data_IF_760483157230
#
_entry.id   IF_760483157230
#
_cell.length_a   1.000
_cell.length_b   1.000
_cell.length_c   1.000
_cell.angle_alpha   90.00
_cell.angle_beta   90.00
_cell.angle_gamma   90.00
#
_symmetry.space_group_name_H-M   'P 1'
#
loop_
_entity.id
_entity.type
_entity.pdbx_description
1 polymer ?
#
# COMPACT_ATOMS: atom_id res chain seq x y z
N UNK A 1 -7.43 25.33 -46.78
CA UNK A 1 -7.02 25.84 -45.38
C UNK A 1 -6.41 24.49 -44.49
N UNK A 2 -5.17 25.34 -44.37
CA UNK A 2 -4.20 24.31 -43.84
C UNK A 2 -4.56 24.72 -42.58
N UNK A 3 -4.88 23.48 -41.62
CA UNK A 3 -4.79 22.84 -40.26
C UNK A 3 -3.68 23.34 -39.79
N UNK A 4 -3.13 24.36 -39.61
CA UNK A 4 -2.11 24.43 -38.50
C UNK A 4 -2.23 24.27 -37.07
N UNK A 5 -2.47 23.08 -36.70
CA UNK A 5 -2.23 22.11 -35.57
C UNK A 5 -0.81 22.42 -34.99
N UNK A 6 -0.79 23.40 -34.41
CA UNK A 6 -0.11 23.92 -33.60
C UNK A 6 -0.67 23.58 -32.07
N UNK A 7 -0.03 22.61 -31.91
CA UNK A 7 -0.25 21.92 -30.56
C UNK A 7 0.28 22.75 -29.35
N UNK A 8 0.02 23.88 -29.27
CA UNK A 8 0.67 24.61 -28.07
C UNK A 8 0.14 24.13 -26.31
N UNK A 9 1.30 22.99 -26.38
CA UNK A 9 1.71 22.52 -25.26
C UNK A 9 1.59 23.59 -23.99
N UNK A 10 0.61 24.07 -23.47
CA UNK A 10 -0.15 24.96 -22.14
C UNK A 10 0.80 24.35 -20.99
N UNK A 11 2.15 25.77 -20.72
CA UNK A 11 3.04 24.98 -20.09
C UNK A 11 2.21 26.09 -18.72
N UNK A 12 2.14 25.17 -17.68
CA UNK A 12 1.03 25.83 -16.16
C UNK A 12 2.43 26.66 -15.42
N UNK A 13 1.90 27.93 -15.09
CA UNK A 13 3.09 28.50 -14.05
C UNK A 13 2.89 27.64 -12.32
N UNK A 14 3.84 27.66 -11.91
CA UNK A 14 3.77 27.10 -10.65
C UNK A 14 2.68 27.01 -9.37
N UNK A 15 2.32 28.27 -9.38
CA UNK A 15 0.72 28.40 -8.93
C UNK A 15 0.06 27.35 -9.58
N UNK A 16 -0.29 27.69 -10.86
CA UNK A 16 -1.45 26.52 -11.52
C UNK A 16 -1.06 25.28 -11.04
N UNK A 17 0.15 24.62 -11.39
CA UNK A 17 0.54 23.52 -10.72
C UNK A 17 0.07 23.10 -9.66
N UNK A 18 0.52 23.55 -8.71
CA UNK A 18 0.55 23.26 -7.43
C UNK A 18 -1.05 23.25 -6.83
N UNK A 19 -1.94 24.05 -7.50
CA UNK A 19 -3.34 23.65 -7.50
C UNK A 19 -3.70 22.95 -7.71
N UNK A 20 -3.45 22.31 -9.07
CA UNK A 20 -3.54 20.74 -9.74
C UNK A 20 -3.10 19.57 -8.72
N UNK A 21 -1.95 19.46 -8.21
CA UNK A 21 -1.71 18.85 -7.28
C UNK A 21 -1.70 19.03 -6.29
N UNK A 22 -2.72 20.05 -5.24
CA UNK A 22 -3.38 19.99 -3.94
C UNK A 22 -1.90 20.30 -3.20
N UNK A 23 -0.71 20.64 -3.61
CA UNK A 23 0.43 20.58 -2.75
C UNK A 23 0.70 22.44 -2.94
N UNK A 24 1.56 22.71 -2.21
CA UNK A 24 2.08 24.10 -1.53
C UNK A 24 3.06 24.28 -2.57
N UNK A 25 2.83 25.35 -3.03
CA UNK A 25 4.06 26.25 -4.13
C UNK A 25 5.87 25.72 -3.49
N UNK A 26 5.53 25.75 -2.19
CA UNK A 26 6.99 25.70 -2.12
C UNK A 26 7.36 24.38 -1.82
N UNK A 27 6.77 23.29 -1.84
CA UNK A 27 6.48 21.79 -1.65
C UNK A 27 6.99 21.35 -3.34
N UNK A 28 6.33 22.28 -4.51
CA UNK A 28 6.27 21.64 -5.37
C UNK A 28 7.84 22.49 -6.33
N UNK A 29 8.09 23.66 -5.41
CA UNK A 29 9.90 24.22 -5.85
C UNK A 29 10.75 23.07 -5.11
N UNK A 30 10.78 22.64 -3.92
CA UNK A 30 11.63 21.42 -3.34
C UNK A 30 11.63 20.35 -4.15
N UNK A 31 10.05 19.37 -5.16
CA UNK A 31 10.05 18.69 -5.53
C UNK A 31 11.19 18.80 -7.17
N UNK A 32 10.81 19.47 -7.90
CA UNK A 32 11.30 19.78 -9.22
C UNK A 32 13.03 20.22 -8.41
N UNK A 33 13.29 21.18 -7.62
CA UNK A 33 14.81 20.76 -7.21
C UNK A 33 15.27 19.72 -7.36
N UNK A 34 14.68 18.20 -6.29
CA UNK A 34 15.16 17.41 -6.55
C UNK A 34 15.49 16.79 -7.68
N UNK A 35 14.56 16.63 -8.60
CA UNK A 35 14.33 16.34 -10.00
C UNK A 35 15.56 16.38 -11.07
N UNK A 36 15.39 17.80 -10.91
CA UNK A 36 16.30 18.77 -11.26
C UNK A 36 17.79 18.34 -10.91
N UNK A 37 18.19 17.76 -9.82
CA UNK A 37 19.32 16.87 -9.32
C UNK A 37 19.38 15.69 -9.46
N UNK A 38 18.42 14.75 -9.22
CA UNK A 38 18.24 13.25 -9.33
C UNK A 38 18.91 13.16 -10.94
N UNK A 39 17.64 13.99 -12.09
CA UNK A 39 18.22 13.49 -13.54
C UNK A 39 19.16 14.40 -13.90
N UNK A 40 20.28 15.47 -13.14
CA UNK A 40 21.42 16.12 -13.39
C UNK A 40 21.11 16.86 -14.53
N UNK A 41 20.17 17.51 -15.09
CA UNK A 41 19.78 18.48 -15.84
C UNK A 41 18.95 19.71 -14.86
N UNK A 42 19.61 21.01 -14.92
CA UNK A 42 19.17 21.71 -14.43
C UNK A 42 18.35 22.69 -15.03
N UNK A 43 17.83 22.33 -16.67
CA UNK A 43 16.99 22.82 -17.11
C UNK A 43 16.17 22.19 -17.63
N UNK A 44 15.75 21.10 -17.01
CA UNK A 44 14.60 19.96 -17.12
C UNK A 44 13.20 20.14 -17.21
N UNK A 45 13.06 21.31 -16.22
CA UNK A 45 11.58 21.94 -16.80
C UNK A 45 11.96 23.78 -17.18
N UNK A 46 11.11 23.82 -18.28
CA UNK A 46 11.04 25.14 -18.76
C UNK A 46 11.21 26.21 -18.37
N UNK A 47 11.95 27.43 -18.43
CA UNK A 47 11.71 28.71 -17.32
C UNK A 47 11.26 29.65 -18.03
N UNK A 48 10.23 30.56 -17.34
CA UNK A 48 10.29 32.02 -18.01
C UNK A 48 10.89 32.93 -18.36
N UNK A 49 10.75 34.14 -18.76
CA UNK A 49 11.92 35.23 -18.77
C UNK A 49 12.47 35.55 -17.50
N UNK A 50 11.41 35.29 -16.07
CA UNK A 50 11.92 35.72 -15.10
C UNK A 50 12.68 34.30 -13.95
N UNK A 51 12.77 33.42 -15.00
CA UNK A 51 13.42 32.47 -14.47
C UNK A 51 12.41 30.91 -13.48
N UNK A 52 11.09 31.38 -13.71
CA UNK A 52 10.43 30.78 -12.99
C UNK A 52 10.03 29.45 -13.41
N UNK A 53 10.23 28.51 -12.99
CA UNK A 53 9.56 27.01 -13.60
C UNK A 53 8.50 26.83 -14.08
N UNK A 54 8.00 26.31 -15.47
CA UNK A 54 6.93 26.16 -16.70
C UNK A 54 7.11 24.41 -16.29
N UNK A 55 5.84 24.03 -16.48
CA UNK A 55 5.51 22.91 -16.38
C UNK A 55 4.57 22.43 -17.24
N UNK A 56 4.80 21.38 -17.80
CA UNK A 56 4.44 20.73 -19.16
C UNK A 56 3.36 19.44 -18.33
N UNK A 57 2.13 19.42 -18.96
CA UNK A 57 1.29 18.55 -18.26
C UNK A 57 1.65 17.09 -18.03
N UNK A 58 2.95 16.51 -18.86
CA UNK A 58 3.74 15.38 -18.22
C UNK A 58 4.31 15.50 -16.74
N UNK A 59 4.92 16.70 -17.00
CA UNK A 59 5.49 17.21 -15.70
C UNK A 59 4.90 17.16 -14.39
N UNK A 60 3.58 17.71 -14.86
CA UNK A 60 2.63 17.41 -13.56
C UNK A 60 2.34 16.23 -13.18
N UNK A 61 1.76 15.30 -13.89
CA UNK A 61 1.69 13.64 -13.59
C UNK A 61 2.71 12.95 -13.02
N UNK A 62 4.01 13.31 -13.79
CA UNK A 62 5.16 12.54 -13.43
C UNK A 62 6.01 13.16 -11.57
N UNK A 63 5.09 14.25 -11.13
CA UNK A 63 5.25 15.14 -9.85
C UNK A 63 4.23 14.43 -9.22
N UNK A 64 3.14 14.18 -9.43
CA UNK A 64 1.91 13.68 -8.86
C UNK A 64 2.49 11.90 -8.33
N UNK A 65 2.97 10.92 -9.38
CA UNK A 65 3.45 9.98 -9.02
C UNK A 65 4.49 10.32 -7.89
N UNK A 66 5.25 11.30 -8.39
CA UNK A 66 6.56 11.41 -7.29
C UNK A 66 5.95 11.99 -5.84
N UNK A 67 4.96 12.57 -6.02
CA UNK A 67 4.23 12.83 -4.66
C UNK A 67 4.16 11.76 -3.81
N UNK A 68 2.93 10.74 -4.67
CA UNK A 68 2.23 9.56 -3.76
C UNK A 68 3.92 8.34 -3.63
N UNK A 69 4.34 8.23 -4.36
CA UNK A 69 5.62 7.64 -4.14
C UNK A 69 6.78 7.85 -2.81
N UNK A 70 6.51 9.18 -2.75
CA UNK A 70 7.12 10.19 -1.43
C UNK A 70 6.26 9.65 -0.23
N UNK A 71 5.30 9.45 0.01
CA UNK A 71 4.22 8.98 1.25
C UNK A 71 4.39 7.57 1.75
N UNK A 72 4.97 6.85 0.87
CA UNK A 72 5.20 5.37 1.17
C UNK A 72 6.44 5.78 2.04
N UNK A 73 5.89 4.94 3.59
CA UNK A 73 7.17 4.98 4.49
C UNK A 73 8.16 4.29 4.30
N UNK A 74 9.32 4.92 4.44
CA UNK A 74 10.50 4.20 4.19
C UNK A 74 11.39 4.72 2.69
N UNK A 75 10.94 5.54 2.18
CA UNK A 75 11.85 6.05 0.84
C UNK A 75 12.18 7.05 0.91
N UNK A 76 13.04 7.03 0.59
CA UNK A 76 13.46 8.84 0.90
C UNK A 76 12.91 9.50 -0.17
N UNK A 77 12.88 11.22 -0.73
CA UNK A 77 12.47 12.01 -1.28
C UNK A 77 13.67 11.75 -2.51
N UNK A 78 14.48 11.44 -2.25
CA UNK A 78 15.97 11.14 -3.71
C UNK A 78 15.56 9.70 -4.38
N UNK A 79 15.00 8.73 -3.52
CA UNK A 79 15.01 7.44 -4.50
C UNK A 79 13.33 7.28 -4.45
N UNK A 80 12.59 7.84 -4.23
CA UNK A 80 10.96 8.28 -4.84
C UNK A 80 11.34 9.03 -6.73
N UNK A 81 12.58 9.85 -6.24
CA UNK A 81 12.60 10.38 -7.71
C UNK A 81 13.39 9.92 -8.93
N UNK A 82 14.34 8.75 -8.31
CA UNK A 82 15.15 8.05 -8.92
C UNK A 82 13.94 7.34 -9.29
N UNK A 83 13.17 6.56 -8.99
CA UNK A 83 12.51 5.33 -9.48
C UNK A 83 11.31 6.08 -10.68
N UNK A 84 10.99 7.31 -10.52
CA UNK A 84 10.24 7.49 -11.46
C UNK A 84 10.79 8.13 -12.89
N UNK A 85 11.89 9.34 -12.81
CA UNK A 85 12.49 9.32 -13.31
C UNK A 85 13.74 8.92 -14.35
N UNK A 86 13.47 7.20 -14.00
CA UNK A 86 15.00 6.42 -14.46
C UNK A 86 15.77 6.90 -14.84
N UNK A 87 16.76 7.80 -13.60
CA UNK A 87 17.90 8.57 -13.63
C UNK A 87 18.95 7.11 -14.11
N UNK A 88 19.40 6.44 -15.10
CA UNK A 88 20.87 5.67 -15.10
C UNK A 88 21.73 6.68 -14.77
N UNK A 89 22.37 5.87 -13.52
CA UNK A 89 23.95 6.38 -12.69
C UNK A 89 24.97 6.94 -13.94
N UNK A 90 24.51 7.92 -14.61
CA UNK A 90 25.80 8.91 -15.70
C UNK A 90 26.56 9.65 -14.96
N UNK A 91 26.35 10.14 -13.51
CA UNK A 91 27.15 11.26 -13.07
C UNK A 91 28.15 10.87 -12.32
N UNK A 92 28.77 10.03 -12.23
CA UNK A 92 30.56 9.84 -11.78
C UNK A 92 31.47 9.61 -12.80
N UNK A 93 31.33 9.64 -14.02
CA UNK A 93 31.84 9.28 -15.19
C UNK A 93 32.36 10.85 -16.18
N UNK A 94 31.73 11.80 -15.56
CA UNK A 94 31.26 13.01 -16.57
C UNK A 94 32.50 14.18 -15.81
N UNK A 95 33.13 14.75 -15.15
CA UNK A 95 34.06 15.24 -14.72
C UNK A 95 35.86 15.35 -15.36
N UNK A 96 36.03 14.42 -15.99
CA UNK A 96 37.35 13.83 -16.81
C UNK A 96 37.09 14.16 -18.40
N UNK A 97 35.91 15.01 -18.98
CA UNK A 97 36.04 14.47 -21.12
C UNK A 97 35.55 16.15 -21.36
N UNK A 98 36.40 16.80 -21.13
CA UNK A 98 35.91 18.16 -21.35
C UNK A 98 37.29 18.36 -22.54
N UNK A 99 37.81 17.34 -23.48
CA UNK A 99 38.78 17.75 -24.58
C UNK A 99 38.06 16.59 -25.77
N UNK A 100 38.09 17.25 -26.62
CA UNK A 100 37.88 16.52 -28.36
C UNK A 100 36.47 16.48 -28.36
N UNK A 101 36.13 17.04 -29.03
CA UNK A 101 34.86 17.01 -30.52
C UNK A 101 35.81 16.36 -31.67
N UNK A 102 35.72 15.19 -32.01
CA UNK A 102 35.50 14.60 -33.28
C UNK A 102 34.48 13.93 -33.95
N UNK A 103 33.72 13.97 -34.95
CA UNK A 103 32.57 12.91 -35.18
C UNK A 103 33.31 11.57 -35.78
N UNK A 104 33.32 10.76 -35.38
CA UNK A 104 33.85 9.29 -35.91
C UNK A 104 32.51 8.42 -35.65
N UNK A 105 31.78 8.32 -37.17
CA UNK A 105 30.91 6.87 -37.60
C UNK A 105 32.31 5.55 -37.63
N UNK A 106 32.41 5.12 -36.18
CA UNK A 106 33.43 3.87 -36.53
C UNK A 106 32.82 2.80 -35.74
N UNK A 107 32.55 2.27 -37.07
CA UNK A 107 32.16 1.22 -37.20
C UNK A 107 31.45 -0.12 -35.38
N UNK A 108 30.59 -0.46 -34.69
CA UNK A 108 30.59 -0.44 -33.57
C UNK A 108 31.33 -1.85 -33.67
N UNK A 109 32.56 -2.07 -32.84
CA UNK A 109 33.72 -2.92 -32.42
C UNK A 109 32.86 -4.75 -32.75
N UNK A 110 33.26 -5.01 -33.43
CA UNK A 110 33.27 -6.65 -33.31
C UNK A 110 32.61 -7.44 -32.08
N UNK A 111 33.61 -7.17 -31.04
CA UNK A 111 33.59 -7.37 -29.72
C UNK A 111 32.85 -7.07 -28.77
N UNK A 112 32.16 -5.73 -29.18
CA UNK A 112 31.05 -5.11 -28.79
C UNK A 112 29.96 -6.02 -29.06
N UNK A 113 29.42 -6.30 -30.34
CA UNK A 113 28.44 -7.06 -30.41
C UNK A 113 28.41 -8.13 -30.15
N UNK A 114 29.53 -8.80 -29.91
CA UNK A 114 29.58 -10.20 -29.03
C UNK A 114 29.47 -10.32 -27.72
N UNK A 115 29.86 -9.12 -27.35
CA UNK A 115 29.99 -8.64 -25.49
C UNK A 115 28.15 -8.68 -25.37
N UNK A 116 27.69 -8.09 -26.26
CA UNK A 116 25.89 -7.89 -26.47
C UNK A 116 25.18 -9.13 -26.49
N UNK A 117 26.00 -9.58 -27.50
CA UNK A 117 24.96 -10.90 -28.22
C UNK A 117 24.73 -12.18 -26.65
N UNK A 118 26.36 -12.01 -26.32
CA UNK A 118 26.46 -12.87 -24.79
C UNK A 118 25.59 -12.16 -23.73
N UNK A 119 25.32 -10.78 -23.46
CA UNK A 119 24.83 -10.36 -22.56
C UNK A 119 23.08 -10.59 -22.70
N UNK A 120 22.36 -10.66 -24.10
CA UNK A 120 21.54 -10.78 -24.45
C UNK A 120 21.11 -12.43 -23.99
N UNK A 121 22.05 -13.22 -24.64
CA UNK A 121 22.03 -14.79 -24.19
C UNK A 121 21.31 -14.97 -22.50
N UNK A 122 22.30 -14.46 -22.08
CA UNK A 122 22.53 -14.21 -20.34
C UNK A 122 21.13 -13.78 -19.33
N UNK A 123 20.94 -12.98 -20.28
CA UNK A 123 19.22 -12.14 -20.11
C UNK A 123 17.98 -13.19 -20.26
N UNK A 124 18.06 -13.90 -21.27
CA UNK A 124 17.54 -14.76 -22.10
C UNK A 124 17.26 -16.07 -21.23
N UNK A 125 18.68 -16.58 -20.55
CA UNK A 125 18.60 -17.56 -19.53
C UNK A 125 18.32 -17.17 -18.40
N UNK A 126 18.36 -15.90 -17.70
CA UNK A 126 17.91 -15.40 -16.59
C UNK A 126 16.36 -15.59 -16.95
N UNK A 127 15.58 -14.65 -17.61
CA UNK A 127 14.00 -14.84 -18.19
C UNK A 127 13.43 -15.86 -18.23
N UNK A 128 14.50 -17.18 -18.75
CA UNK A 128 13.85 -18.41 -18.98
C UNK A 128 13.80 -18.97 -17.17
N UNK A 129 14.69 -18.69 -16.58
CA UNK A 129 14.52 -19.15 -14.84
C UNK A 129 13.00 -18.42 -14.52
N UNK A 130 13.30 -16.97 -14.38
CA UNK A 130 12.28 -16.76 -13.66
C UNK A 130 10.98 -16.96 -13.95
N UNK A 131 10.44 -17.35 -15.08
CA UNK A 131 9.14 -17.48 -16.27
C UNK A 131 9.47 -18.92 -15.29
N UNK A 132 10.18 -19.92 -15.11
CA UNK A 132 9.93 -21.23 -14.48
C UNK A 132 9.55 -20.94 -13.09
N UNK A 133 10.12 -20.17 -11.83
CA UNK A 133 9.65 -20.05 -10.92
C UNK A 133 8.02 -19.70 -10.99
N UNK A 134 8.14 -18.38 -11.69
CA UNK A 134 6.94 -18.11 -11.80
C UNK A 134 5.39 -19.01 -12.04
N UNK A 135 5.82 -20.06 -12.99
CA UNK A 135 5.12 -21.57 -13.33
C UNK A 135 4.99 -21.76 -12.24
N UNK A 136 5.87 -22.28 -11.59
CA UNK A 136 5.85 -23.13 -10.22
C UNK A 136 5.30 -21.89 -8.82
N UNK A 137 4.98 -21.01 -8.85
CA UNK A 137 4.49 -20.25 -7.76
C UNK A 137 3.24 -20.38 -8.10
N UNK A 138 2.35 -20.49 -9.53
CA UNK A 138 1.60 -20.08 -10.04
C UNK A 138 0.59 -21.45 -9.90
N UNK A 139 1.31 -22.64 -10.06
CA UNK A 139 1.01 -23.99 -9.50
C UNK A 139 0.99 -24.64 -8.11
N UNK A 140 1.34 -23.98 -7.49
CA UNK A 140 1.50 -24.09 -5.43
C UNK A 140 -0.06 -22.79 -5.27
N UNK A 141 -0.25 -22.04 -6.19
CA UNK A 141 -1.43 -20.65 -5.38
C UNK A 141 -2.37 -21.52 -5.60
N UNK A 142 -2.17 -22.55 -7.51
CA UNK A 142 -3.50 -23.34 -8.17
C UNK A 142 -4.02 -24.70 -6.89
N UNK A 143 -2.69 -25.17 -6.30
CA UNK A 143 -2.92 -26.51 -5.51
C UNK A 143 -3.70 -25.98 -4.08
N UNK A 144 -3.07 -24.48 -3.51
CA UNK A 144 -4.00 -23.87 -2.03
C UNK A 144 -5.01 -23.59 -2.50
N UNK A 145 -5.44 -22.71 -3.73
CA UNK A 145 -6.40 -22.46 -3.71
C UNK A 145 -7.69 -23.48 -3.84
N UNK A 146 -7.53 -24.74 -4.49
CA UNK A 146 -8.05 -26.14 -4.62
C UNK A 146 -8.07 -26.60 -3.45
N UNK A 147 -7.44 -26.76 -2.60
CA UNK A 147 -7.30 -27.33 -1.05
C UNK A 147 -8.59 -26.52 -0.31
N UNK A 148 -8.30 -25.21 -0.30
CA UNK A 148 -9.16 -24.18 0.07
C UNK A 148 -10.52 -24.32 -0.26
N UNK A 149 -10.88 -24.56 -1.66
CA UNK A 149 -12.31 -25.00 -2.48
C UNK A 149 -12.67 -26.13 -1.86
N UNK A 150 -11.50 -26.86 -1.59
CA UNK A 150 -12.54 -28.37 -1.26
C UNK A 150 -12.21 -28.03 0.40
N UNK A 151 -11.81 -27.76 1.26
CA UNK A 151 -11.95 -27.26 2.96
C UNK A 151 -13.00 -26.18 3.02
N UNK A 152 -13.82 -25.33 1.74
CA UNK A 152 -14.58 -25.11 2.02
C UNK A 152 -15.79 -25.16 1.81
N UNK A 153 -15.87 -26.87 0.96
CA UNK A 153 -16.67 -27.36 0.20
C UNK A 153 -17.35 -28.69 1.77
N UNK A 154 -15.87 -29.17 2.30
CA UNK A 154 -16.22 -29.73 3.52
C UNK A 154 -16.94 -29.03 4.54
N UNK A 155 -16.63 -28.04 4.90
CA UNK A 155 -17.20 -26.89 5.97
C UNK A 155 -18.61 -26.23 5.77
N UNK A 156 -18.91 -26.29 4.66
CA UNK A 156 -20.72 -26.72 4.03
C UNK A 156 -21.45 -27.24 4.68
N UNK A 157 -22.23 -26.71 5.50
CA UNK A 157 -23.01 -27.45 6.95
C UNK A 157 -23.35 -29.12 6.45
N UNK A 158 -23.35 -29.78 6.93
CA UNK A 158 -24.49 -31.23 6.94
C UNK A 158 -25.33 -30.55 6.34
N UNK A 159 -25.85 -31.61 5.06
CA UNK A 159 -27.26 -30.83 4.25
C UNK A 159 -28.76 -31.53 4.96
N UNK A 160 -27.94 -32.75 6.37
CA UNK A 160 -28.87 -33.24 6.79
C UNK A 160 -28.47 -33.03 8.15
N UNK A 161 -29.59 -31.93 8.86
CA UNK A 161 -29.66 -31.43 10.40
C UNK A 161 -30.80 -32.67 10.71
N UNK A 162 -29.41 -33.41 11.16
CA UNK A 162 -30.64 -34.92 12.25
C UNK A 162 -32.00 -34.07 12.69
N UNK A 163 -32.96 -34.82 12.68
CA UNK A 163 -33.94 -34.43 13.22
C UNK A 163 -34.04 -33.97 14.86
N UNK A 164 -33.22 -34.73 15.58
CA UNK A 164 -32.52 -34.39 16.91
C UNK A 164 -32.35 -32.95 16.87
N UNK A 165 -31.61 -32.03 16.19
CA UNK A 165 -31.35 -30.97 16.22
C UNK A 165 -32.19 -29.49 16.28
N UNK A 166 -33.35 -30.24 15.62
CA UNK A 166 -34.71 -29.07 15.43
C UNK A 166 -35.64 -29.70 16.90
N UNK A 167 -35.63 -30.42 17.75
CA UNK A 167 -35.85 -30.82 18.61
C UNK A 167 -35.39 -30.19 19.89
N UNK A 168 -34.55 -29.46 20.00
CA UNK A 168 -33.32 -28.66 21.15
C UNK A 168 -34.40 -27.16 21.56
N UNK A 169 -35.05 -26.88 22.49
CA UNK A 169 -35.71 -25.99 22.65
C UNK A 169 -34.81 -25.11 22.51
N UNK A 170 -34.68 -23.64 22.16
CA UNK A 170 -34.72 -22.48 21.52
C UNK A 170 -33.62 -22.38 22.82
N UNK A 171 -32.27 -22.25 22.65
CA UNK A 171 -31.37 -21.45 24.02
C UNK A 171 -30.85 -19.92 23.76
N UNK A 172 -31.62 -19.39 22.55
CA UNK A 172 -30.58 -17.84 22.31
C UNK A 172 -31.12 -16.68 23.34
N UNK A 173 -31.44 -17.53 24.55
CA UNK A 173 -31.58 -16.19 25.62
C UNK A 173 -31.22 -16.18 26.94
N UNK A 174 -29.86 -17.87 26.66
CA UNK A 174 -29.13 -18.08 27.79
C UNK A 174 -27.10 -17.83 27.45
N UNK A 175 -27.79 -16.39 27.93
CA UNK A 175 -26.01 -15.81 28.29
C UNK A 175 -26.01 -15.60 29.79
N UNK A 176 -24.87 -16.65 30.07
CA UNK A 176 -24.64 -16.31 31.88
C UNK A 176 -24.67 -14.86 31.99
N UNK A 177 -25.05 -14.35 32.67
CA UNK A 177 -24.75 -12.76 33.68
C UNK A 177 -23.18 -12.89 34.16
N UNK A 178 -22.59 -13.16 33.42
CA UNK A 178 -21.40 -12.06 33.51
C UNK A 178 -21.00 -11.12 33.63
N UNK A 179 -21.16 -10.06 34.25
CA UNK A 179 -20.95 -8.70 34.38
C UNK A 179 -20.45 -8.01 33.46
N UNK A 180 -20.70 -7.52 32.47
CA UNK A 180 -20.34 -6.76 31.62
C UNK A 180 -21.42 -5.94 31.01
N UNK A 181 -21.58 -4.42 31.37
CA UNK A 181 -23.09 -3.85 31.20
C UNK A 181 -23.25 -4.56 29.44
N UNK A 182 -24.14 -5.17 29.45
CA UNK A 182 -24.88 -5.76 27.90
C UNK A 182 -25.84 -4.30 26.99
N UNK A 183 -24.58 -3.79 26.01
CA UNK A 183 -25.61 -2.60 25.53
C UNK A 183 -26.53 -3.47 24.53
N UNK A 184 -27.83 -2.66 25.02
CA UNK A 184 -28.84 -3.61 24.36
C UNK A 184 -28.69 -3.15 22.73
N UNK A 185 -29.18 -3.79 22.05
CA UNK A 185 -29.58 -3.99 21.03
C UNK A 185 -29.41 -3.07 19.99
N UNK A 186 -30.51 -1.86 20.27
CA UNK A 186 -31.06 -0.62 20.13
C UNK A 186 -29.80 0.43 20.36
N UNK A 187 -28.85 0.13 21.67
CA UNK A 187 -27.74 1.08 21.92
C UNK A 187 -26.17 0.66 20.63
N UNK A 188 -26.66 -0.53 20.35
CA UNK A 188 -25.39 -1.17 19.27
C UNK A 188 -26.03 -0.21 17.74
N UNK A 189 -27.29 -0.42 17.79
CA UNK A 189 -28.07 0.53 16.28
C UNK A 189 -27.38 2.25 16.19
N UNK A 190 -27.55 2.50 17.66
CA UNK A 190 -27.44 3.93 17.54
C UNK A 190 -26.09 4.20 17.51
N UNK A 191 -25.19 3.61 18.03
CA UNK A 191 -23.71 3.51 17.46
C UNK A 191 -23.09 3.51 15.87
N UNK A 192 -23.84 2.23 15.72
CA UNK A 192 -23.37 2.20 14.09
C UNK A 192 -24.23 3.66 13.75
N UNK A 193 -24.88 4.47 13.98
CA UNK A 193 -25.61 5.57 13.12
C UNK A 193 -24.80 6.27 13.52
N UNK A 194 -23.93 6.97 14.69
CA UNK A 194 -23.02 7.73 15.02
C UNK A 194 -21.65 7.55 14.31
N UNK A 195 -21.26 6.15 13.80
CA UNK A 195 -20.55 5.72 13.08
C UNK A 195 -20.10 5.97 11.85
N UNK A 196 -21.67 6.11 11.39
CA UNK A 196 -21.82 6.66 9.90
C UNK A 196 -21.62 7.67 9.30
N UNK A 197 -21.67 8.90 10.45
CA UNK A 197 -21.35 10.17 10.68
C UNK A 197 -20.53 10.36 10.61
N UNK A 198 -18.77 9.97 11.36
CA UNK A 198 -17.96 10.11 11.24
C UNK A 198 -16.88 10.27 10.32
N UNK A 199 -15.87 11.00 9.64
CA UNK A 199 -15.27 10.44 8.79
C UNK A 199 -14.18 9.69 8.66
N UNK A 200 -13.46 9.33 7.64
CA UNK A 200 -12.68 7.96 7.75
C UNK A 200 -11.78 7.93 8.22
N UNK A 201 -10.84 9.23 8.47
CA UNK A 201 -9.63 9.63 9.27
C UNK A 201 -10.10 9.72 10.81
N UNK A 202 -10.77 9.75 11.35
CA UNK A 202 -11.64 9.67 13.17
C UNK A 202 -12.25 8.43 13.03
N UNK A 203 -12.52 7.50 12.36
CA UNK A 203 -12.81 6.04 12.08
C UNK A 203 -11.36 5.17 12.23
N UNK A 204 -10.48 5.88 11.63
CA UNK A 204 -8.91 4.87 11.49
C UNK A 204 -8.14 4.80 13.06
N UNK A 205 -8.33 6.47 13.28
CA UNK A 205 -7.60 6.59 14.91
C UNK A 205 -8.09 6.02 15.96
N UNK A 206 -9.56 5.94 15.90
CA UNK A 206 -10.74 5.58 17.03
C UNK A 206 -10.13 3.28 17.13
N UNK A 207 -10.14 3.26 15.60
CA UNK A 207 -9.53 2.07 15.90
C UNK A 207 -8.53 1.44 16.44
N UNK A 208 -7.47 2.47 16.06
CA UNK A 208 -6.01 2.36 16.82
C UNK A 208 -6.13 2.73 17.74
N UNK A 209 -7.11 3.50 18.55
CA UNK A 209 -6.68 3.68 19.87
C UNK A 209 -7.41 2.64 20.78
N UNK A 210 -8.29 2.25 20.17
CA UNK A 210 -9.15 1.23 20.94
C UNK A 210 -8.78 -0.40 21.13
N UNK A 211 -7.33 -1.09 19.49
CA UNK A 211 -6.65 -1.44 19.28
C UNK A 211 -5.25 -1.37 20.62
N UNK A 212 -4.76 -0.92 21.18
CA UNK A 212 -3.73 -0.01 21.62
C UNK A 212 -4.86 -0.04 23.05
N UNK A 213 -6.14 0.21 23.97
CA UNK A 213 -6.37 -0.02 25.11
C UNK A 213 -6.63 -1.60 25.34
N UNK A 214 -7.25 -2.57 24.28
CA UNK A 214 -7.06 -3.70 24.42
C UNK A 214 -6.13 -4.35 24.79
N UNK A 215 -4.89 -4.22 23.91
CA UNK A 215 -3.18 -4.74 24.07
C UNK A 215 -3.22 -4.46 25.63
N UNK A 216 -3.44 -3.30 25.91
CA UNK A 216 -3.05 -2.63 27.19
C UNK A 216 -3.90 -3.75 28.73
N UNK A 217 -4.97 -3.73 27.96
CA UNK A 217 -6.11 -4.57 28.90
C UNK A 217 -5.47 -5.96 28.92
N UNK A 218 -5.42 -6.67 28.07
CA UNK A 218 -4.95 -8.09 27.50
C UNK A 218 -3.19 -7.90 28.37
N UNK A 219 -2.07 -7.49 28.22
CA UNK A 219 -0.93 -7.10 28.87
C UNK A 219 -1.16 -6.88 30.31
N UNK A 220 -2.20 -6.33 31.29
CA UNK A 220 -2.16 -6.22 32.91
C UNK A 220 -2.84 -7.37 33.05
N UNK A 221 -3.71 -8.06 32.37
CA UNK A 221 -4.68 -9.20 32.70
C UNK A 221 -4.01 -10.40 32.77
N UNK A 222 -2.73 -10.42 32.16
CA UNK A 222 -1.78 -11.91 32.31
C UNK A 222 -0.32 -11.33 33.25
N UNK A 223 -0.60 -10.39 34.12
CA UNK A 223 0.43 -10.33 34.73
C UNK A 223 0.76 -11.66 35.91
N UNK A 224 -0.09 -11.57 36.96
CA UNK A 224 -0.26 -12.93 37.66
C UNK A 224 -1.71 -13.21 38.13
N UNK A 225 -2.23 -14.30 37.77
CA UNK A 225 -2.68 -15.36 38.03
C UNK A 225 -3.00 -15.24 39.74
N UNK A 226 -3.72 -14.63 41.04
CA UNK A 226 -3.44 -14.40 42.19
C UNK A 226 -4.20 -16.19 42.78
N UNK A 227 -3.46 -16.17 44.05
CA UNK A 227 -3.91 -17.57 44.67
C UNK A 227 -5.46 -17.54 44.65
N UNK A 228 -6.09 -16.48 45.02
CA UNK A 228 -7.62 -15.95 45.16
C UNK A 228 -8.23 -16.10 43.83
N UNK A 229 -7.57 -15.86 42.48
CA UNK A 229 -8.64 -16.54 41.19
C UNK A 229 -8.45 -18.23 40.51
N UNK A 230 -7.38 -18.33 41.15
CA UNK A 230 -7.38 -19.90 41.07
C UNK A 230 -8.12 -21.12 42.39
N UNK A 231 -8.83 -20.49 43.19
CA UNK A 231 -9.90 -20.65 44.07
C UNK A 231 -11.13 -21.56 43.42
N UNK A 232 -11.68 -22.53 42.88
CA UNK A 232 -12.56 -23.05 42.64
C UNK A 232 -13.90 -22.25 43.55
N UNK A 233 -14.86 -21.00 42.96
CA UNK A 233 -15.72 -20.74 43.62
C UNK A 233 -16.67 -21.77 43.90
N UNK A 234 -17.88 -21.89 45.12
CA UNK A 234 -18.70 -22.80 44.81
C UNK A 234 -19.79 -22.37 44.15
N UNK A 235 -20.25 -23.77 43.14
CA UNK A 235 -20.83 -23.39 42.24
C UNK A 235 -22.13 -22.84 43.12
N UNK A 236 -22.38 -21.92 42.03
CA UNK A 236 -23.89 -20.74 42.15
C UNK A 236 -24.86 -21.92 41.99
N UNK A 237 -25.82 -22.39 43.15
CA UNK A 237 -26.93 -23.33 42.83
C UNK A 237 -27.83 -22.70 41.29
N UNK A 238 -27.75 -23.47 41.14
CA UNK A 238 -28.84 -23.06 39.87
C UNK A 238 -29.90 -22.54 40.56
N UNK A 239 -31.04 -21.48 39.74
CA UNK A 239 -32.22 -20.77 40.39
C UNK A 239 -33.16 -21.88 40.26
N UNK A 240 -33.52 -22.98 39.59
CA UNK A 240 -34.45 -24.29 39.26
C UNK A 240 -34.11 -24.82 41.03
N UNK A 241 -33.03 -25.13 41.53
CA UNK A 241 -32.64 -25.83 42.96
C UNK A 241 -33.07 -24.57 44.02
N UNK A 242 -33.79 -23.79 43.67
CA UNK A 242 -34.44 -22.93 44.71
C UNK A 242 -35.61 -22.81 44.47
N UNK A 243 -35.95 -23.73 43.85
CA UNK A 243 -37.56 -23.57 43.37
C UNK A 243 -38.25 -25.26 43.81
N UNK A 244 -37.39 -25.78 44.39
CA UNK A 244 -38.16 -26.88 45.05
C UNK A 244 -36.94 -27.60 45.71
#
# INVERSE_FOLDING_TARGET
>A
MTSNKHDFEELDAPAAAAEKLGISVATLRKYSLIVEKVTGNKDYFERSKQRARLYHKKDIDDLDAFHNLSKKDGLTLEEAARQIYAVSDKKETDKKRQAEAKPKNELMDSHQVAKLLGALQNTIASQNEAIDNLQKQLNRIEKQNHDLLERQKQLEAPKDVDDEIAALPDISGIVAEDDEKQETQDDKRKKVLEDKKKSEEELHDEIINKAKENAKKRASANVHRTLEDMQLHPAKKHWWQRLF
#
